data_IF_291253566770
#
_entry.id   IF_291253566770
#
_cell.length_a   1.000
_cell.length_b   1.000
_cell.length_c   1.000
_cell.angle_alpha   90.00
_cell.angle_beta   90.00
_cell.angle_gamma   90.00
#
_symmetry.space_group_name_H-M   'P 1'
#
loop_
_entity.id
_entity.type
_entity.pdbx_description
1 polymer ?
#
# COMPACT_ATOMS: atom_id res chain seq x y z
N UNK A 1 -10.60 -5.60 7.63
CA UNK A 1 -11.71 -6.71 6.96
C UNK A 1 -10.72 -7.22 5.80
N UNK A 2 -9.62 -6.62 4.97
CA UNK A 2 -9.32 -6.55 4.12
C UNK A 2 -8.01 -7.98 4.34
N UNK A 3 -7.27 -8.15 5.59
CA UNK A 3 -5.97 -8.76 5.70
C UNK A 3 -7.06 -10.11 6.47
N UNK A 4 -8.44 -9.98 7.15
CA UNK A 4 -8.99 -11.45 7.41
C UNK A 4 -9.61 -11.89 6.08
N UNK A 5 -9.85 -10.87 5.04
CA UNK A 5 -10.66 -11.95 4.02
C UNK A 5 -9.71 -12.44 2.71
N UNK A 6 -8.72 -11.39 2.76
CA UNK A 6 -7.29 -11.92 2.14
C UNK A 6 -6.49 -12.99 2.19
N UNK A 7 -6.74 -13.21 3.87
CA UNK A 7 -5.35 -13.93 4.61
C UNK A 7 -4.15 -13.46 4.35
N UNK A 8 -4.31 -12.22 4.38
CA UNK A 8 -2.82 -10.98 4.23
C UNK A 8 -2.29 -10.49 5.03
N UNK A 9 -0.94 -10.59 5.20
CA UNK A 9 -0.29 -10.14 6.11
C UNK A 9 0.84 -8.98 5.93
N UNK A 10 1.19 -8.19 6.39
CA UNK A 10 2.88 -7.73 6.13
C UNK A 10 3.65 -8.18 5.80
N UNK A 11 4.27 -7.60 4.69
CA UNK A 11 5.31 -8.44 3.64
C UNK A 11 4.84 -9.63 3.24
N UNK A 12 3.59 -9.18 2.33
CA UNK A 12 2.91 -10.51 1.46
C UNK A 12 2.60 -9.72 0.18
N UNK A 13 3.53 -8.38 -0.19
CA UNK A 13 3.15 -7.70 -1.23
C UNK A 13 1.93 -7.71 -1.80
N UNK A 14 0.83 -7.32 -1.05
CA UNK A 14 -0.62 -6.83 -0.83
C UNK A 14 -0.88 -5.65 -0.85
N UNK A 15 -1.70 -4.67 -1.19
CA UNK A 15 -2.27 -3.46 -0.83
C UNK A 15 -2.37 -3.29 1.37
N UNK A 16 -1.79 -4.49 1.86
CA UNK A 16 -1.88 -4.50 3.41
C UNK A 16 -0.55 -3.93 3.50
N UNK A 17 0.43 -3.80 2.57
CA UNK A 17 1.70 -3.32 3.00
C UNK A 17 1.72 -1.91 2.74
N UNK A 18 0.49 -0.93 1.68
CA UNK A 18 -0.23 0.46 1.95
C UNK A 18 -0.78 0.67 3.16
N UNK A 19 -1.63 -0.16 2.95
CA UNK A 19 -3.03 0.46 4.44
C UNK A 19 -2.79 0.57 5.81
N UNK A 20 -1.38 -0.54 6.47
CA UNK A 20 -1.01 -1.10 7.50
C UNK A 20 -0.63 0.62 7.47
N UNK A 21 0.80 0.86 7.37
CA UNK A 21 1.68 2.06 7.74
C UNK A 21 0.95 3.06 7.43
N UNK A 22 -0.17 3.32 6.35
CA UNK A 22 -0.64 4.84 6.00
C UNK A 22 -1.43 4.63 7.82
N UNK A 23 -2.51 3.58 8.03
CA UNK A 23 -2.99 4.03 9.22
C UNK A 23 -1.89 4.22 10.25
N UNK A 24 -1.33 3.53 10.66
CA UNK A 24 -0.83 4.15 11.72
C UNK A 24 0.13 5.31 11.59
N UNK A 25 0.41 6.10 10.15
CA UNK A 25 1.04 7.36 10.11
C UNK A 25 -0.45 8.33 10.55
N UNK A 26 -1.53 8.33 9.92
CA UNK A 26 -2.81 8.75 10.23
C UNK A 26 -3.14 9.18 11.31
N UNK A 27 -2.68 7.84 12.45
CA UNK A 27 -2.90 7.94 14.10
C UNK A 27 -2.02 8.89 14.33
N UNK A 28 -0.88 9.01 14.08
CA UNK A 28 -0.22 9.49 14.18
C UNK A 28 0.32 11.68 13.94
N UNK A 29 -0.71 11.43 12.89
CA UNK A 29 -0.60 13.16 12.28
C UNK A 29 0.79 13.14 11.66
N UNK A 30 1.12 11.99 10.66
CA UNK A 30 2.47 12.02 10.18
C UNK A 30 1.99 11.69 8.58
N UNK A 31 0.68 11.32 8.23
CA UNK A 31 0.31 11.15 6.81
C UNK A 31 0.90 11.72 5.97
N UNK A 32 1.57 11.80 4.63
CA UNK A 32 1.81 12.93 3.77
C UNK A 32 1.63 12.17 2.29
N UNK A 33 1.43 12.61 1.30
CA UNK A 33 1.81 11.81 -0.13
C UNK A 33 2.79 10.97 -0.59
N UNK A 34 4.03 11.58 0.07
CA UNK A 34 5.79 11.26 0.01
C UNK A 34 5.75 10.00 0.84
N UNK A 35 5.46 10.01 1.80
CA UNK A 35 4.88 9.00 2.74
C UNK A 35 4.40 7.64 1.79
N UNK A 36 2.99 8.02 1.88
CA UNK A 36 2.28 6.88 0.89
C UNK A 36 2.74 6.64 -0.02
N UNK A 37 3.76 7.13 -1.27
CA UNK A 37 4.75 6.71 -2.16
C UNK A 37 5.84 5.83 -1.69
N UNK A 38 6.61 6.23 -0.35
CA UNK A 38 7.60 5.63 0.08
C UNK A 38 7.06 3.66 0.09
N UNK A 39 6.15 3.73 0.86
CA UNK A 39 4.96 2.41 0.99
C UNK A 39 5.08 1.88 -0.38
N UNK A 40 4.46 2.44 -1.57
CA UNK A 40 3.91 2.10 -2.36
C UNK A 40 6.09 1.23 -2.69
N UNK A 41 6.67 2.19 -3.10
CA UNK A 41 8.02 1.60 -3.65
C UNK A 41 8.73 0.24 -3.06
N UNK A 42 8.31 0.58 -1.46
CA UNK A 42 8.53 -0.46 -0.96
C UNK A 42 8.44 -1.59 -1.19
N UNK A 43 7.00 -1.94 -1.51
CA UNK A 43 6.59 -3.03 -2.59
C UNK A 43 7.61 -3.74 -2.89
N UNK A 44 8.43 -2.97 -3.86
CA UNK A 44 8.81 -3.62 -4.81
C UNK A 44 10.12 -4.26 -4.18
N UNK A 45 10.37 -3.99 -3.10
CA UNK A 45 11.84 -5.34 -2.19
C UNK A 45 10.76 -6.21 -2.03
N UNK A 46 9.75 -6.55 -1.77
CA UNK A 46 8.95 -7.80 -1.16
C UNK A 46 8.98 -9.03 -2.81
N UNK A 47 8.99 -9.90 -1.88
CA UNK A 47 8.69 -11.18 -3.28
C UNK A 47 7.16 -11.80 -2.90
N UNK A 48 6.27 -11.51 -3.61
CA UNK A 48 4.84 -11.76 -3.67
C UNK A 48 4.43 -13.34 -2.72
N UNK A 49 3.88 -12.88 -1.57
CA UNK A 49 3.08 -14.48 -1.04
C UNK A 49 1.47 -14.76 -1.05
N UNK A 50 1.30 -13.74 -1.84
CA UNK A 50 -0.24 -13.89 -2.29
C UNK A 50 -0.74 -13.04 -3.50
N UNK A 51 -2.15 -14.03 -3.97
CA UNK A 51 -2.48 -13.13 -5.06
C UNK A 51 -1.90 -13.89 -6.39
N UNK A 52 -2.22 -13.55 -7.71
CA UNK A 52 -1.91 -13.93 -8.71
C UNK A 52 0.05 -13.31 -9.12
N UNK A 53 0.31 -12.83 -8.23
CA UNK A 53 1.68 -12.12 -8.37
C UNK A 53 2.42 -13.54 -7.89
N UNK A 54 2.36 -14.19 -6.85
CA UNK A 54 2.65 -14.93 -5.92
C UNK A 54 2.65 -16.32 -6.71
N UNK A 55 2.14 -16.01 -8.00
CA UNK A 55 2.42 -17.44 -9.17
C UNK A 55 3.71 -17.58 -9.60
N UNK A 56 4.57 -15.98 -9.77
CA UNK A 56 5.62 -16.08 -10.39
C UNK A 56 6.78 -16.01 -9.29
N UNK A 57 7.27 -16.98 -9.39
CA UNK A 57 8.23 -17.88 -8.44
C UNK A 57 9.61 -16.52 -7.98
N UNK A 58 9.71 -16.06 -9.00
CA UNK A 58 11.14 -15.32 -9.26
C UNK A 58 10.73 -13.49 -9.66
N UNK A 59 9.85 -13.42 -10.46
CA UNK A 59 9.51 -12.52 -11.25
C UNK A 59 9.00 -11.23 -10.61
N UNK A 60 8.56 -11.37 -9.16
CA UNK A 60 7.88 -10.30 -8.72
C UNK A 60 8.60 -9.28 -7.70
N UNK A 61 9.83 -9.34 -7.45
CA UNK A 61 10.87 -8.73 -6.79
C UNK A 61 11.39 -7.76 -7.94
N UNK A 62 11.61 -6.61 -7.46
CA UNK A 62 11.91 -5.26 -8.45
C UNK A 62 11.18 -4.85 -8.54
N UNK A 63 9.67 -5.10 -8.56
CA UNK A 63 8.39 -4.78 -9.44
C UNK A 63 7.00 -4.14 -7.86
N UNK A 64 6.58 -3.18 -8.09
CA UNK A 64 5.66 -2.33 -7.48
C UNK A 64 4.65 -3.00 -7.37
N UNK A 65 3.88 -3.81 -6.28
CA UNK A 65 2.38 -4.05 -6.18
C UNK A 65 1.45 -3.17 -6.99
N UNK A 66 0.55 -3.89 -7.76
CA UNK A 66 -0.81 -2.59 -8.45
C UNK A 66 -1.61 -2.72 -7.14
N UNK A 67 -2.06 -3.47 -6.48
CA UNK A 67 -3.04 -3.33 -5.82
C UNK A 67 -2.51 -2.57 -4.51
N UNK A 68 -1.28 -2.40 -4.51
CA UNK A 68 -0.49 -1.52 -2.97
C UNK A 68 -0.09 -0.02 -3.84
N UNK A 69 -0.17 -0.07 -5.57
CA UNK A 69 -0.12 1.35 -6.22
C UNK A 69 -1.64 1.81 -5.85
N UNK A 70 -2.59 1.15 -6.43
CA UNK A 70 -3.84 1.85 -6.64
C UNK A 70 -4.13 2.34 -5.24
N UNK A 71 -3.91 1.13 -4.13
CA UNK A 71 -4.22 1.89 -2.78
C UNK A 71 -3.95 3.62 -2.42
N UNK A 72 -2.29 3.73 -2.59
CA UNK A 72 -2.10 4.59 -2.65
C UNK A 72 -2.50 5.44 -3.30
N UNK A 73 -2.73 5.44 -4.20
CA UNK A 73 -3.44 6.57 -5.11
C UNK A 73 -5.13 7.12 -4.89
N UNK A 74 -5.08 6.07 -3.94
CA UNK A 74 -6.65 6.32 -3.32
C UNK A 74 -6.81 7.43 -2.06
N UNK A 75 -5.68 7.13 -1.41
CA UNK A 75 -5.05 7.51 0.27
C UNK A 75 -4.60 9.68 -0.63
N UNK A 76 -3.79 9.20 -1.79
CA UNK A 76 -3.75 10.29 -1.76
C UNK A 76 -5.19 11.41 -2.72
N UNK A 77 -5.54 10.86 -3.28
CA UNK A 77 -6.74 11.70 -3.53
C UNK A 77 -7.64 11.85 -2.29
N UNK A 78 -7.85 11.13 -1.03
CA UNK A 78 -8.64 11.45 -0.21
C UNK A 78 -7.67 12.70 0.51
N UNK A 79 -7.13 12.55 0.72
CA UNK A 79 -5.75 13.87 1.65
C UNK A 79 -5.96 15.44 0.49
N UNK A 80 -5.98 15.10 -0.75
CA UNK A 80 -6.41 15.90 -1.95
C UNK A 80 -7.37 16.69 -1.78
N UNK A 81 -8.61 15.63 -1.57
CA UNK A 81 -10.40 15.99 -0.94
C UNK A 81 -10.46 16.79 -0.20
N UNK A 82 -9.63 16.08 1.22
CA UNK A 82 -9.61 16.89 2.68
C UNK A 82 -9.32 18.60 2.55
N UNK A 83 -7.88 18.58 2.03
CA UNK A 83 -7.33 19.50 1.66
C UNK A 83 -8.40 20.76 0.84
N UNK A 84 -8.70 20.60 0.03
CA UNK A 84 -9.75 21.23 -1.06
C UNK A 84 -11.10 21.57 -0.34
N UNK A 85 -11.55 20.87 0.97
CA UNK A 85 -12.64 21.08 1.74
C UNK A 85 -12.76 22.11 2.48
N UNK A 86 -11.12 22.46 2.67
CA UNK A 86 -10.96 24.47 3.69
C UNK A 86 -10.51 25.27 3.14
N UNK A 87 -10.74 25.17 1.20
CA UNK A 87 -10.85 26.29 0.61
C UNK A 87 -11.44 27.14 0.19
#
# INVERSE_FOLDING_TARGET
>A
MIQRLGRAEIGDKTMVDVWAPVVEDLKNHQLTPERIDEYILKTALLRAKKGRHAYAADGSLGLVDPGSYSSGLLFKALLEAEENNYV
#
